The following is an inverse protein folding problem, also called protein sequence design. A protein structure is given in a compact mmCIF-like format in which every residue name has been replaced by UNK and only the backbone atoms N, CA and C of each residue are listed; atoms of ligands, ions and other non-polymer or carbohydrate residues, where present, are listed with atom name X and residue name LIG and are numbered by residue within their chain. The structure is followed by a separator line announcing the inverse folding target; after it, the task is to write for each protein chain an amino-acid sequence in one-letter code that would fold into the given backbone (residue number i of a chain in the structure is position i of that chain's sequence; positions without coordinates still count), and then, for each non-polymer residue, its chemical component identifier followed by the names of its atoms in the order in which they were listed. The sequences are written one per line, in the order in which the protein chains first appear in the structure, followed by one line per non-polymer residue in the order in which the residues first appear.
data_IF_570909704680
#
_entry.id   IF_570909704680
#
_cell.length_a   1.000
_cell.length_b   1.000
_cell.length_c   1.000
_cell.angle_alpha   90.00
_cell.angle_beta   90.00
_cell.angle_gamma   90.00
#
_symmetry.space_group_name_H-M   'P 1'
#
loop_
_entity.id
_entity.type
_entity.pdbx_description
1 polymer ?
#
# COMPACT_ATOMS: atom_id res chain seq x y z
N UNK A 1 -7.13 10.39 -10.45
CA UNK A 1 -6.72 9.12 -11.12
C UNK A 1 -7.59 7.74 -11.05
N UNK A 2 -7.70 6.95 -11.61
CA UNK A 2 -8.40 5.73 -11.48
C UNK A 2 -7.58 4.66 -10.53
N UNK A 3 -7.68 4.57 -9.49
CA UNK A 3 -7.40 3.43 -8.32
C UNK A 3 -7.87 2.04 -9.13
N UNK A 4 -7.34 1.15 -9.51
CA UNK A 4 -7.15 -0.07 -9.86
C UNK A 4 -8.02 -0.64 -8.90
N UNK A 5 -9.47 -1.35 -9.58
CA UNK A 5 -10.45 -1.93 -8.95
C UNK A 5 -10.38 -2.88 -7.81
N UNK A 6 -8.93 -3.59 -7.99
CA UNK A 6 -8.02 -4.62 -6.98
C UNK A 6 -7.79 -3.53 -5.40
N UNK A 7 -7.43 -2.42 -6.12
CA UNK A 7 -6.37 -1.87 -4.83
C UNK A 7 -7.87 -1.47 -3.91
N UNK A 8 -8.80 -0.96 -4.96
CA UNK A 8 -10.18 -0.45 -3.97
C UNK A 8 -10.47 -1.47 -3.17
N UNK A 9 -10.75 -2.16 -3.49
CA UNK A 9 -11.27 -3.57 -2.92
C UNK A 9 -10.63 -3.99 -1.28
N UNK A 10 -9.29 -3.74 -1.63
CA UNK A 10 -7.87 -3.94 -0.40
C UNK A 10 -8.39 -2.61 0.29
N UNK A 11 -8.40 -1.75 0.50
CA UNK A 11 -8.31 -0.41 0.83
C UNK A 11 -9.46 -0.43 1.94
N UNK A 12 -11.04 -0.61 1.02
CA UNK A 12 -12.35 -1.18 1.49
C UNK A 12 -12.57 -1.85 2.55
N UNK A 13 -11.79 -3.15 2.41
CA UNK A 13 -11.25 -4.00 3.57
C UNK A 13 -10.44 -3.83 4.73
N UNK A 14 -9.59 -2.57 4.29
CA UNK A 14 -8.42 -2.66 5.63
C UNK A 14 -9.35 -1.15 6.34
N UNK A 15 -10.01 -0.48 5.74
CA UNK A 15 -10.72 0.60 6.72
C UNK A 15 -12.05 -0.10 7.51
N UNK A 16 -12.68 -1.22 6.95
CA UNK A 16 -13.37 -2.29 7.39
C UNK A 16 -12.42 -3.30 9.10
N UNK A 17 -11.48 -3.24 8.45
CA UNK A 17 -11.00 -4.03 9.74
C UNK A 17 -10.75 -5.65 9.75
N UNK A 18 -11.12 -5.72 8.48
CA UNK A 18 -11.43 -7.56 8.06
C UNK A 18 -10.42 -7.86 7.08
N UNK A 19 -9.29 -7.03 6.53
CA UNK A 19 -8.08 -7.36 5.76
C UNK A 19 -7.09 -8.32 6.60
N UNK A 20 -7.00 -9.58 6.39
CA UNK A 20 -5.38 -9.86 6.91
C UNK A 20 -4.46 -9.35 6.66
N UNK A 21 -3.23 -9.48 7.61
CA UNK A 21 -1.74 -8.64 7.44
C UNK A 21 -1.39 -9.23 6.19
N UNK A 22 -1.12 -10.50 5.89
CA UNK A 22 -0.48 -10.92 4.76
C UNK A 22 -1.15 -9.57 3.63
N UNK A 23 -2.26 -9.79 3.02
CA UNK A 23 -2.96 -8.87 2.36
C UNK A 23 -3.18 -7.39 2.30
N UNK A 24 -2.56 -6.79 3.82
CA UNK A 24 -2.30 -5.22 4.21
C UNK A 24 -0.99 -4.78 3.42
N UNK A 25 0.50 -6.22 3.64
CA UNK A 25 1.05 -6.47 2.88
C UNK A 25 1.42 -6.04 1.51
N UNK A 26 0.73 -6.71 0.61
CA UNK A 26 0.02 -6.88 -0.80
C UNK A 26 -0.56 -5.02 -1.08
N UNK A 27 -1.77 -4.90 -0.40
CA UNK A 27 -1.96 -3.64 -0.14
C UNK A 27 -0.92 -2.46 -0.46
N UNK A 28 -0.10 -2.26 0.83
CA UNK A 28 0.84 -1.52 0.83
C UNK A 28 2.14 -1.43 -0.63
N UNK A 29 2.42 -2.66 -1.05
CA UNK A 29 3.26 -2.72 -1.63
C UNK A 29 2.36 -2.25 -3.26
N UNK A 30 1.57 -2.55 -3.25
CA UNK A 30 0.98 -2.11 -4.70
C UNK A 30 0.78 -0.56 -4.75
N UNK A 31 0.54 0.34 -3.22
CA UNK A 31 0.30 1.65 -3.20
C UNK A 31 1.81 1.90 -3.51
N UNK A 32 2.47 1.80 -3.37
CA UNK A 32 4.28 1.77 -3.51
C UNK A 32 4.49 1.65 -4.55
N UNK A 33 4.35 1.00 -5.83
CA UNK A 33 4.36 0.58 -6.79
C UNK A 33 3.65 1.02 -7.67
N UNK A 34 2.70 1.76 -7.27
CA UNK A 34 1.58 2.93 -8.20
C UNK A 34 2.10 4.36 -7.85
N UNK A 35 2.94 4.38 -6.90
CA UNK A 35 3.60 5.55 -6.21
C UNK A 35 2.11 6.80 -5.08
N UNK A 36 1.03 5.44 -5.26
CA UNK A 36 -0.33 6.29 -4.63
C UNK A 36 -0.12 6.83 -3.52
N UNK A 37 1.11 6.08 -2.39
CA UNK A 37 0.76 6.08 -1.20
C UNK A 37 1.34 7.91 -0.83
N UNK A 38 2.10 8.59 -2.28
CA UNK A 38 1.92 10.01 -1.85
C UNK A 38 0.97 11.06 -1.77
N UNK A 39 -0.34 10.54 -2.60
CA UNK A 39 -1.53 10.71 -2.84
C UNK A 39 -2.72 10.68 -1.52
N UNK A 40 -2.78 9.17 -1.29
CA UNK A 40 -3.33 8.48 -0.06
C UNK A 40 -2.53 8.62 0.89
N UNK A 41 -2.28 10.04 1.85
CA UNK A 41 -1.28 10.03 2.83
C UNK A 41 -1.87 9.05 4.42
N UNK A 42 -2.98 8.95 4.14
CA UNK A 42 -3.64 8.25 4.89
C UNK A 42 -3.08 6.60 5.69
N UNK A 43 -2.91 6.00 4.17
CA UNK A 43 -1.93 5.01 4.56
C UNK A 43 -0.06 5.57 4.34
N UNK A 44 0.22 6.29 4.48
CA UNK A 44 1.78 6.80 4.39
C UNK A 44 2.33 6.10 5.12
N UNK A 45 1.75 6.12 6.55
CA UNK A 45 2.37 6.04 8.23
C UNK A 45 2.53 3.90 7.98
N UNK A 46 1.50 3.32 7.61
CA UNK A 46 1.41 1.45 7.49
C UNK A 46 2.26 1.87 6.41
N UNK A 47 2.38 1.99 5.53
CA UNK A 47 3.37 1.80 4.41
C UNK A 47 4.74 2.15 4.70
N UNK A 48 5.58 3.37 5.40
CA UNK A 48 6.52 3.51 6.61
C UNK A 48 6.57 2.31 6.94
N UNK A 49 5.97 1.85 7.87
CA UNK A 49 6.09 0.46 8.62
C UNK A 49 6.32 -0.33 8.09
N UNK A 50 6.05 -0.97 7.09
CA UNK A 50 6.31 -2.03 6.37
C UNK A 50 7.21 -1.81 5.65
N UNK A 51 7.59 -0.92 5.23
CA UNK A 51 8.96 -0.52 4.03
C UNK A 51 10.11 -0.88 5.79
N UNK A 52 10.13 -0.18 7.22
CA UNK A 52 10.72 -0.42 7.66
C UNK A 52 10.98 -1.81 8.59
N UNK A 53 10.26 -2.16 8.33
CA UNK A 53 10.42 -3.85 8.82
C UNK A 53 11.08 -4.95 7.87
N UNK A 54 11.12 -4.14 6.72
CA UNK A 54 11.72 -5.02 5.30
C UNK A 54 10.89 -5.79 4.79
N UNK A 55 9.02 -5.61 4.73
CA UNK A 55 7.70 -6.23 4.60
C UNK A 55 7.49 -5.72 2.84
N UNK A 56 8.03 -4.27 2.50
CA UNK A 56 7.73 -3.77 1.50
C UNK A 56 9.04 -2.98 1.28
N UNK A 57 9.36 -2.61 -0.07
CA UNK A 57 10.43 -1.66 -0.76
C UNK A 57 9.89 -0.94 -1.44
N UNK A 58 10.54 0.25 -1.75
CA UNK A 58 10.48 1.33 -3.17
C UNK A 58 11.45 0.94 -4.13
N UNK A 59 10.95 0.59 -5.39
CA UNK A 59 12.23 0.14 -6.52
C UNK A 59 12.19 1.80 -6.92
N UNK A 60 13.42 2.25 -6.72
CA UNK A 60 13.61 3.60 -7.50
C UNK A 60 15.01 2.33 -8.75
N UNK A 61 14.01 3.01 -9.90
CA UNK A 61 15.16 2.78 -10.99
C UNK A 61 15.80 3.94 -11.17
N UNK A 62 16.93 3.85 -10.24
CA UNK A 62 18.16 5.22 -10.90
C UNK A 62 18.69 4.57 -12.00
N UNK A 63 18.49 5.64 -12.99
CA UNK A 63 18.50 5.89 -14.49
C UNK A 63 19.66 7.29 -14.88
#
# INVERSE_FOLDING_TARGET
MTIPKKLQLLLDAYDDGVLPEDLQVEMCQFMIDCELHNELTQYQQLCDYYIAEGLCYEVCFDS
#
